data_IF_573463434329
#
_entry.id   IF_573463434329
#
_cell.length_a   1.000
_cell.length_b   1.000
_cell.length_c   1.000
_cell.angle_alpha   90.00
_cell.angle_beta   90.00
_cell.angle_gamma   90.00
#
_symmetry.space_group_name_H-M   'P 1'
#
loop_
_entity.id
_entity.type
_entity.pdbx_description
1 polymer ?
#
# COMPACT_ATOMS: atom_id res chain seq x y z
N UNK A 1 -9.56 13.02 -29.82
CA UNK A 1 -9.11 12.96 -29.01
C UNK A 1 -9.33 12.17 -28.32
N UNK A 2 -9.42 12.90 -28.91
CA UNK A 2 -9.01 12.86 -28.41
C UNK A 2 -8.71 13.00 -28.35
N UNK A 3 -8.91 12.52 -28.36
CA UNK A 3 -8.78 12.46 -28.35
C UNK A 3 -8.18 11.91 -27.86
N UNK A 4 -7.87 11.92 -28.00
CA UNK A 4 -7.34 11.89 -27.59
C UNK A 4 -6.91 11.63 -27.35
N UNK A 5 -6.77 11.40 -28.00
CA UNK A 5 -6.70 11.48 -27.33
C UNK A 5 -6.20 11.45 -26.46
N UNK A 6 -6.02 11.34 -27.93
CA UNK A 6 -5.68 11.01 -26.80
C UNK A 6 -5.48 11.07 -26.32
N UNK A 7 -5.36 11.21 -26.67
CA UNK A 7 -5.74 11.15 -26.09
C UNK A 7 -5.10 10.37 -25.69
N UNK A 8 -4.74 11.01 -26.78
CA UNK A 8 -5.17 11.08 -25.60
C UNK A 8 -4.80 10.22 -25.61
N UNK A 9 -4.04 10.65 -25.56
CA UNK A 9 -4.10 10.60 -25.02
C UNK A 9 -4.23 10.84 -24.50
N UNK A 10 -4.12 11.64 -25.08
CA UNK A 10 -4.13 11.62 -24.44
C UNK A 10 -3.90 11.64 -23.40
N UNK A 11 -3.86 11.83 -24.25
CA UNK A 11 -3.41 11.69 -22.73
C UNK A 11 -2.74 11.77 -22.22
N UNK A 12 -3.64 12.49 -22.11
CA UNK A 12 -2.84 12.58 -21.13
C UNK A 12 -2.47 11.10 -20.84
N UNK A 13 -1.34 10.30 -20.74
CA UNK A 13 -0.71 9.65 -19.98
C UNK A 13 -0.69 9.22 -18.61
N UNK A 14 -1.41 10.01 -17.76
CA UNK A 14 -1.82 10.36 -16.50
C UNK A 14 -1.78 8.63 -16.12
N UNK A 15 -1.14 7.81 -15.20
CA UNK A 15 -0.88 6.47 -14.95
C UNK A 15 -1.82 6.60 -13.59
N UNK A 16 -2.78 6.05 -12.93
CA UNK A 16 -3.78 5.95 -12.26
C UNK A 16 -2.53 4.37 -11.24
N UNK A 17 -2.22 4.98 -9.87
CA UNK A 17 -1.96 3.88 -9.22
C UNK A 17 -3.01 3.56 -8.16
N UNK A 18 -3.05 1.93 -8.35
CA UNK A 18 -4.30 1.45 -7.47
C UNK A 18 -3.77 0.69 -6.09
N UNK A 19 -4.62 1.74 -4.95
CA UNK A 19 -3.84 1.31 -3.44
C UNK A 19 -5.04 0.59 -2.65
N UNK A 20 -3.87 -0.27 -1.65
CA UNK A 20 -4.36 -1.19 -0.92
C UNK A 20 -4.44 -0.95 0.37
N UNK A 21 -5.72 -1.00 1.24
CA UNK A 21 -4.96 -0.53 2.56
C UNK A 21 -5.41 -2.13 3.49
N UNK A 22 -3.79 -2.60 4.54
CA UNK A 22 -4.43 -3.53 4.91
C UNK A 22 -4.25 -3.39 6.23
N UNK A 23 -5.05 -3.23 7.19
CA UNK A 23 -4.83 -2.80 8.86
C UNK A 23 -6.17 -3.60 9.73
N UNK A 24 -6.08 -3.97 10.92
CA UNK A 24 -6.69 -4.55 11.09
C UNK A 24 -7.46 -3.01 12.38
N UNK A 25 -7.08 -2.48 12.17
CA UNK A 25 -8.00 -0.80 13.01
C UNK A 25 -8.72 -0.21 11.66
N UNK A 26 -10.39 -0.28 11.84
CA UNK A 26 -11.41 0.34 11.55
C UNK A 26 -10.64 1.61 11.29
N UNK A 27 -10.66 2.69 12.08
CA UNK A 27 -10.11 4.06 12.26
C UNK A 27 -9.15 4.45 11.68
N UNK A 28 -7.87 3.16 11.22
CA UNK A 28 -6.53 3.89 11.18
C UNK A 28 -6.74 3.32 9.20
N UNK A 29 -7.78 2.38 8.66
CA UNK A 29 -8.13 1.84 7.47
C UNK A 29 -8.10 3.41 6.84
N UNK A 30 -9.28 4.28 7.65
CA UNK A 30 -10.03 5.12 6.52
C UNK A 30 -9.13 6.49 7.33
N UNK A 31 -8.43 6.75 8.31
CA UNK A 31 -7.50 7.63 8.23
C UNK A 31 -6.38 7.73 7.14
N UNK A 32 -6.01 6.85 6.19
CA UNK A 32 -4.99 6.58 5.81
C UNK A 32 -5.54 6.70 4.53
N UNK A 33 -6.68 6.24 4.28
CA UNK A 33 -7.79 6.56 3.38
C UNK A 33 -8.19 8.00 3.18
N UNK A 34 -8.32 8.69 4.03
CA UNK A 34 -8.51 10.16 3.89
C UNK A 34 -7.45 11.09 4.03
N UNK A 35 -6.41 10.67 4.90
CA UNK A 35 -4.99 11.43 4.65
C UNK A 35 -3.93 11.56 3.41
N UNK A 36 -4.40 9.94 2.53
CA UNK A 36 -3.80 10.37 1.20
C UNK A 36 -4.18 11.72 0.39
N UNK A 37 -3.22 12.38 -0.28
CA UNK A 37 -3.69 13.40 -1.24
C UNK A 37 -3.57 13.31 -2.70
N UNK A 38 -3.28 11.95 -3.34
CA UNK A 38 -2.59 11.79 -4.44
C UNK A 38 -4.19 11.60 -5.80
N UNK A 39 -4.30 12.73 -6.53
CA UNK A 39 -5.31 12.06 -7.45
C UNK A 39 -5.04 11.07 -7.78
N UNK A 40 -3.65 10.86 -8.26
CA UNK A 40 -3.83 9.48 -9.02
C UNK A 40 -3.15 8.39 -8.55
N UNK A 41 -3.83 8.19 -7.16
CA UNK A 41 -4.24 6.97 -6.17
C UNK A 41 -5.20 6.52 -6.08
N UNK A 42 -6.10 5.73 -6.59
CA UNK A 42 -7.27 5.23 -6.55
C UNK A 42 -7.27 3.76 -5.18
N UNK A 43 -8.17 4.09 -4.39
CA UNK A 43 -8.33 2.90 -3.54
C UNK A 43 -9.24 1.97 -4.48
N UNK A 44 -8.60 0.84 -4.18
CA UNK A 44 -9.45 -0.12 -4.92
C UNK A 44 -9.96 -1.19 -3.99
N UNK A 45 -9.65 -1.23 -2.31
CA UNK A 45 -9.84 -1.46 -1.44
C UNK A 45 -9.34 -1.48 0.02
N UNK A 46 -10.29 -2.22 1.28
CA UNK A 46 -9.38 -2.68 2.78
C UNK A 46 -9.56 -3.77 3.12
N UNK A 47 -8.45 -4.42 4.05
CA UNK A 47 -8.11 -5.51 4.56
C UNK A 47 -7.84 -5.54 5.99
N UNK A 48 -8.44 -6.13 6.64
CA UNK A 48 -8.49 -6.43 8.27
C UNK A 48 -7.40 -7.34 8.65
N UNK A 49 -7.39 -8.21 7.57
CA UNK A 49 -5.94 -9.24 7.99
C UNK A 49 -5.72 -9.91 6.69
N UNK A 50 -4.31 -10.47 6.71
CA UNK A 50 -3.22 -11.02 5.69
C UNK A 50 -4.54 -11.90 4.90
N UNK A 51 -5.23 -12.89 5.45
CA UNK A 51 -5.96 -13.70 4.48
C UNK A 51 -7.02 -12.82 3.34
N UNK A 52 -7.72 -11.69 4.17
CA UNK A 52 -8.66 -10.92 3.51
C UNK A 52 -8.03 -10.09 2.42
N UNK A 53 -6.25 -9.65 3.09
CA UNK A 53 -5.26 -9.07 1.90
C UNK A 53 -5.02 -9.96 0.65
N UNK A 54 -5.05 -11.05 0.69
CA UNK A 54 -4.47 -11.59 -0.09
C UNK A 54 -5.89 -12.20 -1.12
N UNK A 55 -6.66 -12.43 -0.72
CA UNK A 55 -8.02 -12.22 -1.82
C UNK A 55 -8.41 -11.58 -2.30
N UNK A 56 -8.15 -10.06 -2.04
CA UNK A 56 -8.59 -8.69 -2.21
C UNK A 56 -7.39 -8.63 -3.55
N UNK A 57 -6.15 -8.77 -2.95
CA UNK A 57 -4.78 -8.64 -3.85
C UNK A 57 -5.08 -9.20 -5.49
N UNK A 58 -5.34 -10.78 -5.22
CA UNK A 58 -5.95 -11.25 -6.28
C UNK A 58 -7.16 -10.78 -7.46
N UNK A 59 -8.23 -10.21 -6.84
CA UNK A 59 -9.40 -9.73 -7.43
C UNK A 59 -8.52 -8.42 -7.95
N UNK A 60 -8.17 -7.23 -7.51
CA UNK A 60 -7.94 -6.19 -7.37
C UNK A 60 -6.55 -5.80 -8.57
N UNK A 61 -5.66 -6.57 -8.09
CA UNK A 61 -4.21 -6.38 -8.62
C UNK A 61 -3.54 -4.97 -8.61
N UNK A 62 -3.39 -4.42 -7.33
CA UNK A 62 -2.74 -3.04 -6.44
C UNK A 62 -1.49 -3.23 -7.15
N UNK A 63 -1.22 -1.88 -6.70
CA UNK A 63 0.07 -1.36 -7.55
C UNK A 63 0.65 -1.14 -6.15
N UNK A 64 0.12 -0.50 -5.11
CA UNK A 64 0.80 0.38 -3.92
C UNK A 64 -0.09 -0.31 -2.92
N UNK A 65 0.39 -0.86 -1.77
CA UNK A 65 -0.23 -1.79 -0.54
C UNK A 65 0.29 -0.75 0.96
N UNK A 66 -0.41 -0.40 1.73
CA UNK A 66 0.26 -0.06 3.15
C UNK A 66 -0.17 -1.20 4.18
N UNK A 67 0.67 -1.60 4.90
CA UNK A 67 0.73 -2.82 5.45
C UNK A 67 1.11 -2.58 6.94
N UNK A 68 0.10 -3.06 7.54
CA UNK A 68 0.28 -2.81 8.94
C UNK A 68 0.76 -4.35 9.58
N UNK A 69 1.88 -4.46 9.83
CA UNK A 69 2.62 -6.21 10.37
C UNK A 69 2.41 -7.02 11.45
N UNK A 70 1.08 -6.23 12.31
CA UNK A 70 0.84 -6.73 13.32
C UNK A 70 -0.73 -7.21 13.60
N UNK A 71 -0.92 -8.49 12.71
CA UNK A 71 -2.48 -8.26 12.50
C UNK A 71 -2.97 -10.04 12.97
N UNK A 72 -4.00 -9.87 13.60
CA UNK A 72 -4.49 -11.51 14.09
C UNK A 72 -4.53 -12.40 12.38
N UNK A 73 -4.09 -13.57 12.45
CA UNK A 73 -4.59 -14.30 11.49
C UNK A 73 -3.32 -14.97 10.46
N UNK A 74 -2.68 -14.21 9.36
CA UNK A 74 -2.15 -14.33 8.85
C UNK A 74 -0.74 -12.77 9.27
N UNK A 75 0.12 -12.82 9.95
CA UNK A 75 0.92 -11.44 10.05
C UNK A 75 1.46 -10.90 8.50
N UNK A 76 1.37 -9.83 8.96
CA UNK A 76 1.91 -8.70 7.36
C UNK A 76 2.87 -9.29 7.51
N UNK A 77 3.96 -9.73 7.94
CA UNK A 77 5.40 -10.25 7.34
C UNK A 77 5.08 -10.91 6.36
N UNK A 78 4.74 -12.20 7.06
CA UNK A 78 4.07 -12.94 5.77
C UNK A 78 3.47 -13.01 4.86
N UNK A 79 2.95 -12.20 5.39
CA UNK A 79 1.73 -11.67 3.86
C UNK A 79 2.93 -10.72 2.99
N UNK A 80 3.88 -10.05 3.87
CA UNK A 80 4.38 -9.52 2.35
C UNK A 80 4.85 -10.12 1.15
N UNK A 81 5.95 -11.25 1.95
CA UNK A 81 6.55 -12.25 1.10
C UNK A 81 5.43 -13.13 0.25
N UNK A 82 3.90 -13.69 0.29
CA UNK A 82 3.01 -13.87 -0.52
C UNK A 82 2.74 -12.68 -1.93
N UNK A 83 2.80 -11.52 -0.94
CA UNK A 83 1.69 -10.39 -1.75
C UNK A 83 3.24 -10.64 -2.89
N UNK A 84 4.45 -10.11 -2.62
CA UNK A 84 5.53 -9.89 -3.40
C UNK A 84 5.87 -10.87 -4.68
N UNK A 85 5.61 -12.27 -4.15
CA UNK A 85 5.35 -13.27 -4.93
C UNK A 85 4.60 -13.64 -6.38
N UNK A 86 3.57 -12.89 -5.73
CA UNK A 86 2.41 -13.14 -6.28
C UNK A 86 2.60 -11.85 -8.02
N UNK A 87 3.34 -10.67 -6.83
CA UNK A 87 3.52 -9.65 -7.78
C UNK A 87 4.71 -8.72 -7.90
N UNK A 88 5.97 -9.35 -8.25
CA UNK A 88 7.32 -8.64 -7.64
C UNK A 88 7.18 -6.87 -8.17
N UNK A 89 5.92 -6.64 -9.29
CA UNK A 89 6.67 -5.10 -9.20
C UNK A 89 5.60 -4.18 -8.40
N UNK A 90 4.95 -4.77 -6.99
CA UNK A 90 4.31 -4.15 -5.86
C UNK A 90 4.87 -3.50 -5.01
N UNK A 91 4.78 -2.75 -4.72
CA UNK A 91 5.15 -1.62 -3.56
C UNK A 91 4.24 -1.79 -2.24
N UNK A 92 5.07 -1.64 -1.19
CA UNK A 92 4.87 -1.90 -0.23
C UNK A 92 4.97 -1.10 1.21
N UNK A 93 4.45 -0.11 1.36
CA UNK A 93 4.70 0.75 2.62
C UNK A 93 4.35 -0.08 4.17
N UNK A 94 5.16 -0.63 4.57
CA UNK A 94 4.80 -0.78 5.99
C UNK A 94 4.81 0.14 7.05
N UNK A 95 3.22 0.15 7.69
CA UNK A 95 2.73 1.21 8.68
C UNK A 95 2.45 0.33 10.36
N UNK A 96 3.40 0.66 11.05
CA UNK A 96 3.24 -0.31 12.24
C UNK A 96 3.71 0.39 13.48
N UNK A 97 3.25 -0.12 14.67
CA UNK A 97 3.79 0.62 15.82
C UNK A 97 4.83 -0.17 16.13
N UNK A 98 5.32 -1.75 15.78
CA UNK A 98 6.37 -1.81 16.12
C UNK A 98 7.39 -1.33 15.63
N UNK A 99 8.27 -0.64 16.33
CA UNK A 99 9.21 0.26 15.85
C UNK A 99 10.66 -0.66 16.16
N UNK A 100 10.77 -1.64 16.54
CA UNK A 100 12.41 -2.48 16.63
C UNK A 100 12.72 -2.75 15.12
N UNK A 101 14.48 -2.08 15.21
CA UNK A 101 15.03 -2.69 13.75
C UNK A 101 14.94 -3.76 13.04
N UNK A 102 14.94 -4.83 13.68
CA UNK A 102 15.04 -6.55 13.54
C UNK A 102 13.77 -6.44 12.63
N UNK A 103 12.15 -6.33 12.88
CA UNK A 103 11.14 -6.05 12.63
C UNK A 103 11.44 -5.63 11.11
N UNK A 104 11.80 -4.25 10.73
CA UNK A 104 11.90 -3.52 9.92
C UNK A 104 12.77 -4.05 8.63
N UNK A 105 13.78 -4.70 9.42
CA UNK A 105 14.73 -5.42 8.34
C UNK A 105 14.09 -6.52 7.98
N UNK A 106 13.44 -7.48 8.81
CA UNK A 106 12.86 -8.47 8.28
C UNK A 106 11.75 -8.19 6.95
N UNK A 107 10.99 -7.52 7.37
CA UNK A 107 10.10 -6.68 6.48
C UNK A 107 10.66 -6.40 5.15
N UNK A 108 11.67 -5.68 5.15
CA UNK A 108 12.51 -5.60 3.90
C UNK A 108 12.82 -6.15 3.12
N UNK A 109 13.39 -7.14 3.84
CA UNK A 109 14.09 -8.30 3.20
C UNK A 109 12.76 -9.45 2.49
N UNK A 110 11.42 -9.46 3.36
CA UNK A 110 10.48 -9.92 2.42
C UNK A 110 10.36 -9.11 1.28
N UNK A 111 10.43 -7.79 1.13
CA UNK A 111 10.03 -7.26 -0.24
C UNK A 111 9.46 -5.86 -0.40
N UNK A 112 9.37 -5.61 1.15
CA UNK A 112 8.84 -3.97 1.63
C UNK A 112 9.71 -2.73 1.24
N UNK A 113 9.28 -1.92 0.81
CA UNK A 113 9.97 -0.65 0.12
C UNK A 113 9.73 0.30 0.72
N UNK A 114 9.18 0.54 2.07
CA UNK A 114 9.40 1.43 2.97
C UNK A 114 8.73 1.12 4.27
N UNK A 115 9.07 1.79 5.50
CA UNK A 115 8.41 1.53 6.94
C UNK A 115 7.96 2.57 7.06
N UNK A 116 6.98 3.10 7.86
CA UNK A 116 6.11 4.02 8.49
C UNK A 116 6.02 4.07 9.86
N UNK A 117 6.78 4.68 10.84
CA UNK A 117 5.83 4.29 12.45
C UNK A 117 4.85 4.98 12.62
N UNK A 118 3.82 3.93 13.11
CA UNK A 118 2.59 4.70 14.17
C UNK A 118 3.03 5.64 15.67
N UNK A 119 2.76 6.42 15.97
CA UNK A 119 1.65 7.80 15.26
C UNK A 119 2.59 8.10 13.88
N UNK A 120 1.80 8.68 13.10
CA UNK A 120 2.14 9.63 12.02
C UNK A 120 1.43 10.89 11.79
N UNK A 121 2.26 11.67 11.07
CA UNK A 121 1.19 12.93 10.66
C UNK A 121 0.79 12.32 9.03
N UNK A 122 -0.02 13.35 8.68
CA UNK A 122 -0.46 13.28 7.38
C UNK A 122 1.03 13.38 6.22
N UNK A 123 1.51 14.58 6.59
CA UNK A 123 2.15 14.82 5.76
C UNK A 123 3.80 14.17 5.59
N UNK A 124 4.17 13.08 6.50
CA UNK A 124 4.91 11.62 6.70
C UNK A 124 4.14 11.02 6.11
N UNK A 125 2.86 10.14 5.89
CA UNK A 125 2.61 9.68 5.66
C UNK A 125 2.24 9.91 3.48
N UNK A 126 1.94 11.15 3.26
CA UNK A 126 2.14 11.75 2.03
C UNK A 126 3.19 11.33 1.81
N UNK A 127 4.46 11.78 2.03
CA UNK A 127 5.98 11.71 1.74
C UNK A 127 6.38 10.06 1.39
N UNK A 128 6.28 9.33 2.27
CA UNK A 128 6.55 7.84 2.42
C UNK A 128 6.11 7.34 1.32
N UNK A 129 4.48 7.72 1.01
CA UNK A 129 3.68 7.33 -0.02
C UNK A 129 4.56 7.96 -1.40
N UNK A 130 5.12 8.94 -1.38
CA UNK A 130 5.20 9.76 -2.43
C UNK A 130 7.02 8.95 -2.92
N UNK A 131 7.55 8.35 -2.22
CA UNK A 131 8.64 7.65 -2.22
C UNK A 131 8.87 6.53 -2.85
N UNK A 132 7.44 5.89 -2.52
CA UNK A 132 7.15 4.27 -3.18
C UNK A 132 6.72 4.61 -4.44
N UNK A 133 5.60 5.47 -4.75
CA UNK A 133 5.51 5.38 -6.01
C UNK A 133 6.82 6.58 -7.50
N UNK A 134 7.91 6.72 -6.81
CA UNK A 134 8.88 7.20 -8.03
C UNK A 134 9.20 6.29 -8.61
#
# INVERSE_FOLDING_TARGET
MSNSNANAMNGSTKRCFKLMIVDDSNLMRRRIERSQQFEDLQLVGTAGNGVEALELFKKTDPDVVTMDITMPRMDGIECIGQLVALKPAVRILVISALADKATAVEAMERGANGFLNKPFTDRQLNEAIAELMR
#
